data_IF_794298043622
#
_entry.id   IF_794298043622
#
_cell.length_a   1.000
_cell.length_b   1.000
_cell.length_c   1.000
_cell.angle_alpha   90.00
_cell.angle_beta   90.00
_cell.angle_gamma   90.00
#
_symmetry.space_group_name_H-M   'P 1'
#
loop_
_entity.id
_entity.type
_entity.pdbx_description
1 polymer ?
#
# COMPACT_ATOMS: atom_id res chain seq x y z
N UNK A 1 57.77 -9.19 -17.30
CA UNK A 1 56.34 -9.31 -16.73
C UNK A 1 56.58 -8.25 -15.85
N UNK A 2 55.28 -7.06 -15.66
CA UNK A 2 55.53 -6.17 -14.60
C UNK A 2 54.99 -6.53 -13.24
N UNK A 3 55.42 -6.64 -12.02
CA UNK A 3 55.02 -6.81 -10.72
C UNK A 3 53.82 -6.84 -10.53
N UNK A 4 52.97 -7.49 -9.96
CA UNK A 4 51.80 -7.60 -9.43
C UNK A 4 51.30 -6.67 -8.65
N UNK A 5 50.09 -6.17 -8.64
CA UNK A 5 49.83 -4.90 -7.92
C UNK A 5 49.00 -5.58 -6.82
N UNK A 6 49.60 -5.11 -5.52
CA UNK A 6 49.47 -5.59 -4.07
C UNK A 6 47.42 -5.80 -4.12
N UNK A 7 47.12 -6.89 -3.77
CA UNK A 7 45.63 -7.15 -3.29
C UNK A 7 44.89 -5.73 -2.10
N UNK A 8 45.63 -4.85 -1.46
CA UNK A 8 45.21 -4.42 -0.51
C UNK A 8 45.20 -2.81 -0.77
N UNK A 9 44.13 -2.20 -1.81
CA UNK A 9 43.80 -0.92 -1.66
C UNK A 9 42.62 -1.07 -1.83
N UNK A 10 41.66 -0.28 -1.04
CA UNK A 10 40.28 0.29 -0.98
C UNK A 10 39.89 -0.48 -0.69
N UNK A 11 39.21 -1.22 1.01
CA UNK A 11 38.01 -1.41 1.33
C UNK A 11 37.84 0.03 1.64
N UNK A 12 36.44 0.94 0.68
CA UNK A 12 35.66 1.33 1.38
C UNK A 12 35.18 1.44 2.97
N UNK A 13 35.11 2.21 3.95
CA UNK A 13 34.04 2.02 5.15
C UNK A 13 32.86 1.51 4.57
N UNK A 14 32.43 0.26 4.58
CA UNK A 14 31.13 0.27 4.87
C UNK A 14 29.92 0.72 5.65
N UNK A 15 29.46 2.56 5.26
CA UNK A 15 28.79 2.53 6.15
C UNK A 15 27.17 1.65 6.33
N UNK A 16 26.89 1.29 7.69
CA UNK A 16 26.00 0.30 8.02
C UNK A 16 24.71 0.86 7.28
N UNK A 17 23.80 0.54 6.98
CA UNK A 17 22.49 0.98 6.74
C UNK A 17 21.50 0.46 7.50
N UNK A 18 20.20 1.72 8.32
CA UNK A 18 19.44 1.09 9.12
C UNK A 18 18.02 1.38 9.10
N UNK A 19 17.24 0.63 9.23
CA UNK A 19 15.94 1.38 8.93
C UNK A 19 15.02 1.24 10.29
N UNK A 20 14.37 2.17 10.15
CA UNK A 20 13.57 3.15 11.86
C UNK A 20 12.16 2.99 11.38
N UNK A 21 11.27 2.42 11.81
CA UNK A 21 10.11 2.23 11.85
C UNK A 21 9.88 2.54 13.40
N UNK A 22 8.55 3.99 13.05
CA UNK A 22 8.09 4.64 14.49
C UNK A 22 6.99 4.77 14.49
N UNK A 23 6.46 4.40 15.84
CA UNK A 23 4.53 4.84 15.68
C UNK A 23 4.38 5.34 17.01
N UNK A 24 3.08 6.39 17.07
CA UNK A 24 2.81 6.82 18.30
C UNK A 24 1.09 7.01 18.53
N UNK A 25 0.78 6.76 19.68
CA UNK A 25 -0.73 7.33 19.69
C UNK A 25 -1.42 7.80 21.09
N UNK A 26 -2.32 8.33 21.16
CA UNK A 26 -3.21 8.47 22.31
C UNK A 26 -4.59 8.23 22.22
N UNK A 27 -5.39 7.23 23.63
CA UNK A 27 -6.65 6.84 23.48
C UNK A 27 -7.45 7.73 24.52
N UNK A 28 -7.95 8.37 22.68
CA UNK A 28 -8.62 10.01 23.56
C UNK A 28 -7.44 11.10 22.95
N UNK A 29 -7.67 12.11 22.48
CA UNK A 29 -6.55 12.88 22.14
C UNK A 29 -7.30 14.20 22.37
N UNK A 30 -6.22 15.12 23.70
CA UNK A 30 -5.57 14.00 24.38
C UNK A 30 -5.90 12.75 25.44
N UNK A 31 -5.05 11.73 26.07
CA UNK A 31 -5.20 10.76 26.54
C UNK A 31 -4.05 10.14 26.92
N UNK A 32 -4.59 9.13 27.91
CA UNK A 32 -3.50 7.76 27.73
C UNK A 32 -2.88 7.52 26.39
N UNK A 33 -1.34 7.76 26.02
CA UNK A 33 -0.58 7.77 25.53
C UNK A 33 0.95 6.96 25.26
N UNK A 34 1.33 6.19 24.06
CA UNK A 34 2.83 5.44 24.13
C UNK A 34 3.14 5.48 22.80
N UNK A 35 4.11 5.28 22.91
CA UNK A 35 4.97 5.21 21.66
C UNK A 35 5.87 3.79 21.92
N UNK A 36 6.16 3.68 19.85
CA UNK A 36 6.68 2.27 19.82
C UNK A 36 7.93 2.80 18.76
N UNK A 37 8.97 2.56 18.37
CA UNK A 37 9.78 1.81 17.29
C UNK A 37 10.77 0.74 17.24
N UNK A 38 11.11 0.60 16.11
CA UNK A 38 11.59 -1.00 15.74
C UNK A 38 13.01 -0.36 15.10
N UNK A 39 14.44 -0.68 15.23
CA UNK A 39 15.51 -0.26 14.14
C UNK A 39 15.91 -1.51 13.40
N UNK A 40 15.94 -1.84 12.43
CA UNK A 40 16.35 -3.29 11.46
C UNK A 40 17.23 -2.69 10.59
N UNK A 41 18.15 -3.61 10.41
CA UNK A 41 19.68 -3.76 9.33
C UNK A 41 18.44 -3.46 8.18
N UNK A 42 18.89 -2.77 7.41
CA UNK A 42 18.18 -2.25 5.74
C UNK A 42 18.50 -3.30 4.77
N UNK A 43 19.96 -4.37 4.73
CA UNK A 43 20.43 -5.53 4.02
C UNK A 43 19.17 -6.95 4.66
N UNK A 44 19.38 -7.05 5.54
CA UNK A 44 18.57 -8.35 6.11
C UNK A 44 17.48 -8.57 6.57
N UNK A 45 16.80 -7.32 6.85
CA UNK A 45 15.38 -7.21 7.71
C UNK A 45 15.24 -7.53 8.89
N UNK A 46 16.37 -7.88 9.57
CA UNK A 46 16.35 -8.37 11.14
C UNK A 46 16.23 -7.28 11.97
N UNK A 47 15.48 -7.42 13.09
CA UNK A 47 15.40 -6.25 13.91
C UNK A 47 16.59 -6.52 15.06
N UNK A 48 17.11 -5.12 14.95
CA UNK A 48 18.07 -4.75 15.80
C UNK A 48 17.84 -4.80 17.47
N UNK A 49 17.33 -3.87 17.31
CA UNK A 49 16.38 -3.23 18.52
C UNK A 49 14.61 -2.87 18.17
N UNK A 50 13.80 -3.08 19.52
CA UNK A 50 12.73 -2.36 19.80
C UNK A 50 12.30 -1.62 21.16
N UNK A 51 12.30 -0.59 20.89
CA UNK A 51 11.77 0.45 21.91
C UNK A 51 10.38 1.00 21.95
N UNK A 52 9.75 1.06 23.03
CA UNK A 52 8.37 1.03 23.44
C UNK A 52 8.45 1.84 24.94
N UNK A 53 7.24 2.78 24.99
CA UNK A 53 7.47 3.30 26.31
C UNK A 53 6.24 4.22 26.64
N UNK A 54 5.53 4.14 27.79
CA UNK A 54 4.18 5.06 27.87
C UNK A 54 4.35 6.21 28.45
N UNK A 55 3.78 7.08 28.11
CA UNK A 55 3.72 8.83 27.91
C UNK A 55 3.01 9.30 29.16
N UNK A 56 1.62 8.40 29.87
CA UNK A 56 0.98 9.08 30.74
C UNK A 56 -0.10 10.03 30.14
N UNK A 57 -0.41 11.26 29.78
CA UNK A 57 -1.23 11.76 29.29
C UNK A 57 -0.94 12.97 28.25
N UNK A 58 -1.04 12.43 26.55
CA UNK A 58 -0.32 13.29 25.79
C UNK A 58 -1.22 13.42 24.74
N UNK A 59 -1.04 14.28 23.24
CA UNK A 59 -1.44 14.07 22.03
C UNK A 59 -1.15 13.16 21.40
N UNK A 60 -1.88 12.60 20.36
CA UNK A 60 -1.20 11.75 19.36
C UNK A 60 0.59 11.99 18.67
N UNK A 61 0.35 13.70 18.16
CA UNK A 61 1.40 13.95 17.52
C UNK A 61 2.51 14.37 18.42
N UNK A 62 2.10 14.01 20.04
CA UNK A 62 3.21 14.40 20.75
C UNK A 62 3.90 12.55 21.18
N UNK A 63 3.21 12.13 20.80
CA UNK A 63 3.71 10.47 21.22
C UNK A 63 4.17 10.18 19.30
N UNK A 64 4.16 10.38 18.27
CA UNK A 64 4.53 10.08 17.07
C UNK A 64 6.00 10.56 17.50
N UNK A 65 6.24 11.96 17.85
CA UNK A 65 7.42 12.36 17.55
C UNK A 65 8.06 11.33 19.17
N UNK A 66 7.67 11.24 19.76
CA UNK A 66 8.67 10.68 20.98
C UNK A 66 8.91 9.40 20.24
N UNK A 67 8.18 8.63 19.68
CA UNK A 67 8.25 7.03 18.99
C UNK A 67 9.53 7.39 17.95
N UNK A 68 9.72 8.64 16.95
CA UNK A 68 11.02 9.31 15.98
C UNK A 68 11.65 9.20 17.41
N UNK A 69 12.13 9.98 18.37
CA UNK A 69 13.09 10.25 18.86
C UNK A 69 13.91 8.84 19.59
N UNK A 70 12.99 8.06 20.13
CA UNK A 70 13.44 6.67 20.97
C UNK A 70 13.85 5.93 19.35
N UNK A 71 13.69 5.90 18.47
CA UNK A 71 13.94 4.78 16.78
C UNK A 71 15.35 5.72 16.82
N UNK A 72 15.49 7.08 16.63
CA UNK A 72 16.58 7.44 16.36
C UNK A 72 18.07 7.14 16.86
N UNK A 73 17.61 7.51 18.44
CA UNK A 73 18.97 7.22 19.83
C UNK A 73 18.85 5.54 19.63
N UNK A 74 18.05 4.52 19.84
CA UNK A 74 17.78 3.40 19.60
C UNK A 74 19.37 3.03 18.26
N UNK A 75 19.13 3.62 16.96
CA UNK A 75 20.04 3.60 15.96
C UNK A 75 21.25 3.92 16.41
N UNK A 76 21.53 5.31 16.45
CA UNK A 76 22.61 5.79 17.23
C UNK A 76 23.40 5.29 18.08
N UNK A 77 22.78 4.28 18.82
CA UNK A 77 23.16 3.20 20.00
C UNK A 77 24.32 2.10 19.41
N UNK A 78 23.54 1.48 18.49
CA UNK A 78 23.87 1.01 17.42
C UNK A 78 24.89 0.78 16.56
N UNK A 79 24.79 2.08 15.71
CA UNK A 79 25.76 2.23 15.01
C UNK A 79 26.04 3.45 15.12
N UNK A 80 26.98 4.72 14.82
CA UNK A 80 27.21 5.80 14.87
C UNK A 80 27.65 6.36 13.28
N UNK A 81 26.89 6.77 12.87
CA UNK A 81 27.42 7.03 11.30
C UNK A 81 26.59 6.36 10.55
N UNK A 82 25.74 5.38 11.04
CA UNK A 82 24.85 4.74 10.04
C UNK A 82 23.75 5.68 9.24
N UNK A 83 23.76 5.33 7.84
CA UNK A 83 22.58 5.79 6.90
C UNK A 83 21.50 5.33 7.89
N UNK A 84 20.70 6.03 7.97
CA UNK A 84 18.95 6.01 8.76
C UNK A 84 17.85 6.00 7.44
N UNK A 85 17.06 5.46 7.22
CA UNK A 85 15.64 5.73 6.24
C UNK A 85 15.01 5.85 7.55
N UNK A 86 13.79 6.59 8.25
CA UNK A 86 13.10 6.77 9.07
C UNK A 86 11.82 6.74 8.07
N UNK A 87 11.00 4.86 8.92
CA UNK A 87 9.87 5.09 8.23
C UNK A 87 8.76 5.12 8.90
N UNK A 88 7.48 6.41 8.64
CA UNK A 88 6.54 6.45 9.73
C UNK A 88 4.69 6.66 9.17
N UNK A 89 3.90 6.54 9.15
CA UNK A 89 2.88 6.70 9.03
C UNK A 89 1.75 7.99 9.23
N UNK A 90 2.38 8.80 10.13
CA UNK A 90 2.68 10.06 10.52
C UNK A 90 3.57 10.47 9.27
N UNK A 91 2.43 11.29 8.13
CA UNK A 91 2.57 12.40 6.98
C UNK A 91 2.96 13.88 7.73
N UNK A 92 2.47 14.13 8.73
CA UNK A 92 2.55 15.27 10.03
C UNK A 92 3.86 15.26 10.06
N UNK A 93 5.04 14.31 10.77
CA UNK A 93 6.21 14.05 10.91
C UNK A 93 6.66 13.93 9.94
N UNK A 94 6.64 12.66 9.65
CA UNK A 94 7.32 12.79 8.35
C UNK A 94 7.54 14.13 7.56
N UNK A 95 6.94 14.99 7.05
CA UNK A 95 6.92 16.07 6.18
C UNK A 95 7.72 17.54 7.03
N UNK A 96 7.52 17.38 8.31
CA UNK A 96 8.26 18.20 9.06
C UNK A 96 9.12 17.90 9.42
N UNK A 97 10.13 16.69 9.85
CA UNK A 97 11.44 16.59 9.49
C UNK A 97 12.23 16.62 8.51
N UNK A 98 11.44 16.07 7.54
CA UNK A 98 11.89 16.84 5.88
C UNK A 98 12.12 18.27 6.06
N UNK A 99 11.63 18.92 6.47
CA UNK A 99 11.73 20.17 6.27
C UNK A 99 10.62 21.23 5.16
N UNK A 100 9.71 20.07 4.79
CA UNK A 100 8.95 20.43 3.62
C UNK A 100 7.89 20.75 4.40
N UNK A 101 7.34 20.84 5.77
CA UNK A 101 6.32 21.25 5.77
C UNK A 101 6.85 22.52 7.60
N UNK A 102 6.36 23.27 7.50
CA UNK A 102 6.50 24.13 8.40
C UNK A 102 6.01 23.93 10.07
N UNK A 103 6.72 23.44 10.98
CA UNK A 103 6.24 23.74 12.50
C UNK A 103 5.85 24.67 13.27
N UNK A 104 4.59 24.70 13.06
CA UNK A 104 3.81 26.07 13.36
C UNK A 104 3.49 25.52 15.73
N UNK A 105 2.95 24.98 15.20
CA UNK A 105 2.72 24.45 17.01
C UNK A 105 3.98 24.09 17.75
N UNK A 106 3.32 24.82 18.84
CA UNK A 106 4.68 25.72 19.64
C UNK A 106 5.25 24.01 20.75
N UNK A 107 4.29 22.98 20.92
CA UNK A 107 4.69 22.36 21.29
C UNK A 107 5.55 21.24 20.81
N UNK A 108 5.16 21.17 19.14
CA UNK A 108 5.76 20.33 18.69
C UNK A 108 7.61 20.61 17.93
N UNK A 109 7.98 22.25 18.59
CA UNK A 109 9.29 22.94 18.06
C UNK A 109 10.32 21.75 18.99
N UNK A 110 10.16 21.53 20.60
CA UNK A 110 11.14 21.28 21.26
C UNK A 110 10.97 19.39 20.80
N UNK A 111 10.21 18.58 20.30
CA UNK A 111 9.95 17.84 19.78
C UNK A 111 10.92 17.59 19.11
N UNK A 112 10.52 18.08 17.75
CA UNK A 112 11.64 18.11 16.45
C UNK A 112 13.20 18.81 16.71
N UNK A 113 12.92 19.67 17.67
CA UNK A 113 14.82 19.67 17.93
C UNK A 113 14.96 18.60 18.61
N UNK A 114 14.81 18.18 19.50
CA UNK A 114 15.25 17.03 20.15
C UNK A 114 15.21 15.66 18.95
N UNK A 115 14.50 15.43 18.02
CA UNK A 115 14.24 14.72 17.10
C UNK A 115 15.74 14.70 15.86
N UNK A 116 15.94 16.19 15.70
CA UNK A 116 17.37 16.21 15.34
C UNK A 116 18.40 16.57 16.21
N UNK A 117 18.51 16.49 17.13
CA UNK A 117 19.04 16.41 17.98
C UNK A 117 19.87 14.62 18.07
N UNK A 118 19.27 14.58 18.27
CA UNK A 118 19.33 12.26 18.28
C UNK A 118 19.80 12.03 16.97
N UNK A 119 19.26 12.74 15.77
CA UNK A 119 20.06 12.35 14.35
C UNK A 119 21.57 12.78 14.55
N UNK A 120 22.11 13.41 15.26
CA UNK A 120 23.49 14.37 15.03
C UNK A 120 24.57 13.26 15.09
N UNK A 121 24.11 11.78 15.74
CA UNK A 121 25.21 11.19 15.62
C UNK A 121 25.24 10.24 14.54
N UNK A 122 24.31 10.40 13.76
CA UNK A 122 24.33 9.44 12.17
C UNK A 122 24.80 9.84 11.07
N UNK A 123 24.33 9.18 10.00
CA UNK A 123 24.77 9.80 8.62
C UNK A 123 24.26 10.20 8.27
N UNK A 124 23.72 10.03 6.61
CA UNK A 124 22.54 10.62 6.54
C UNK A 124 21.05 9.88 6.92
N UNK A 125 20.44 10.84 7.53
CA UNK A 125 19.13 10.33 7.57
C UNK A 125 17.60 10.96 6.62
N UNK A 126 16.65 10.13 6.23
CA UNK A 126 15.87 10.36 5.36
C UNK A 126 14.21 9.86 5.87
N UNK A 127 13.84 10.52 5.70
CA UNK A 127 12.14 10.44 6.54
C UNK A 127 10.81 9.87 5.20
N UNK A 128 10.66 8.79 5.21
CA UNK A 128 9.93 8.24 4.63
C UNK A 128 8.46 7.82 5.04
N UNK A 129 7.44 8.10 4.92
CA UNK A 129 6.12 8.18 4.92
C UNK A 129 5.69 7.11 4.43
N UNK A 130 4.86 6.30 4.89
CA UNK A 130 4.95 4.75 4.74
C UNK A 130 2.95 4.28 5.03
N UNK A 131 2.08 3.92 3.71
CA UNK A 131 0.91 3.45 5.00
C UNK A 131 0.90 2.90 5.99
N UNK A 132 -0.19 2.89 7.42
CA UNK A 132 0.13 2.45 8.81
C UNK A 132 0.36 0.86 8.76
N UNK A 133 -0.38 0.49 7.08
CA UNK A 133 -0.37 -1.51 7.09
C UNK A 133 1.41 -1.69 7.06
N UNK A 134 2.48 -0.77 6.76
CA UNK A 134 3.50 -0.83 6.99
C UNK A 134 4.60 0.00 7.98
N UNK A 135 4.01 -0.35 9.06
CA UNK A 135 4.42 0.17 10.43
C UNK A 135 3.58 -0.56 11.45
N UNK A 136 3.06 -1.54 11.03
CA UNK A 136 2.83 -2.61 11.67
C UNK A 136 3.67 -3.07 13.35
N UNK A 137 4.76 -3.08 13.09
CA UNK A 137 5.46 -3.37 14.21
C UNK A 137 5.80 -2.71 15.43
N UNK A 138 6.05 -1.27 14.81
CA UNK A 138 6.05 -0.03 15.66
C UNK A 138 4.50 0.24 16.20
N UNK A 139 3.58 0.06 15.46
CA UNK A 139 1.79 0.18 15.82
C UNK A 139 1.69 -0.72 16.89
N UNK A 140 2.04 -1.91 16.90
CA UNK A 140 1.54 -2.96 18.28
C UNK A 140 2.85 -2.35 19.45
N UNK A 141 4.28 -2.27 19.26
CA UNK A 141 4.22 -1.78 20.22
C UNK A 141 3.85 -0.45 20.95
N UNK A 142 3.34 0.93 19.99
CA UNK A 142 2.56 2.09 20.49
C UNK A 142 0.99 1.61 21.41
N UNK A 143 0.31 0.33 20.64
CA UNK A 143 -0.54 0.71 21.00
C UNK A 143 -0.55 -0.45 22.30
N UNK A 144 0.30 -1.26 22.90
CA UNK A 144 0.85 -1.76 24.49
C UNK A 144 1.59 -0.79 24.86
N UNK A 145 1.82 0.08 24.69
CA UNK A 145 2.60 1.05 25.58
C UNK A 145 1.23 1.99 25.83
N UNK A 146 0.43 2.51 24.95
CA UNK A 146 -1.12 3.09 25.26
C UNK A 146 -1.50 2.76 25.80
N UNK A 147 -2.16 1.26 25.92
CA UNK A 147 -3.11 -0.12 26.58
C UNK A 147 -2.47 -0.04 28.26
N UNK A 148 -0.74 -0.26 28.02
CA UNK A 148 0.08 0.08 29.74
C UNK A 148 -0.47 1.43 30.22
N UNK A 149 -0.42 2.28 29.60
CA UNK A 149 -1.05 3.85 30.06
C UNK A 149 -2.00 3.61 30.75
N UNK A 150 -2.94 3.44 30.02
CA UNK A 150 -4.34 3.10 30.40
C UNK A 150 -4.38 2.03 31.29
N UNK A 151 -3.82 1.15 32.03
CA UNK A 151 -4.20 0.36 32.83
C UNK A 151 -3.37 1.02 34.13
N UNK A 152 -1.99 1.66 34.19
CA UNK A 152 -1.34 2.74 35.08
C UNK A 152 -2.15 4.54 35.56
N UNK A 153 -3.41 4.60 34.30
CA UNK A 153 -4.04 5.52 34.76
C UNK A 153 -5.34 5.33 35.41
N UNK A 154 -6.07 3.56 35.00
CA UNK A 154 -7.41 3.17 36.10
C UNK A 154 -6.15 2.83 37.34
N UNK A 155 -5.42 2.92 37.60
CA UNK A 155 -4.56 2.40 39.14
C UNK A 155 -4.30 3.64 39.64
N UNK A 156 -4.43 5.05 39.57
CA UNK A 156 -4.76 6.25 40.50
C UNK A 156 -5.91 7.00 40.54
N UNK A 157 -6.39 6.76 41.79
CA UNK A 157 -7.70 7.86 42.26
C UNK A 157 -6.52 8.91 42.71
N UNK A 158 -7.61 10.01 41.84
CA UNK A 158 -7.56 10.73 42.47
C UNK A 158 -7.34 11.73 44.05
N UNK A 159 -6.53 12.18 44.53
CA UNK A 159 -6.03 12.11 45.43
C UNK A 159 -6.75 13.32 45.79
N UNK A 160 -7.77 13.88 46.33
CA UNK A 160 -8.53 14.88 47.26
C UNK A 160 -10.06 14.35 47.60
N UNK A 161 -10.30 13.82 48.90
CA UNK A 161 -9.94 14.25 50.18
C UNK A 161 -10.34 13.25 51.43
N UNK A 162 -9.73 13.39 52.56
CA UNK A 162 -9.79 12.69 53.76
C UNK A 162 -11.04 11.98 54.33
N UNK A 163 -10.65 10.71 54.97
CA UNK A 163 -10.42 10.35 56.15
C UNK A 163 -10.74 8.87 56.39
N UNK A 164 -9.82 8.41 57.46
CA UNK A 164 -9.88 6.87 58.22
C UNK A 164 -9.61 6.04 57.58
N UNK A 165 -8.12 5.30 58.17
CA UNK A 165 -8.45 4.49 59.23
C UNK A 165 -8.70 3.08 59.15
N UNK A 166 -7.93 1.91 59.57
CA UNK A 166 -8.12 0.90 59.81
C UNK A 166 -7.42 -0.49 58.97
N UNK A 167 -6.83 -1.06 59.23
CA UNK A 167 -5.92 -2.18 59.44
C UNK A 167 -6.01 -3.26 58.40
N UNK A 168 -4.79 -4.67 59.00
CA UNK A 168 -4.24 -5.56 58.42
C UNK A 168 -5.34 -6.77 58.31
N UNK A 169 -5.62 -7.58 58.18
CA UNK A 169 -4.00 -8.59 57.57
C UNK A 169 -4.41 -9.70 56.79
N UNK A 170 -2.96 -9.98 56.14
CA UNK A 170 -2.28 -11.49 55.52
C UNK A 170 -3.02 -12.26 55.34
N UNK A 171 -2.60 -12.87 54.69
CA UNK A 171 -2.71 -14.73 54.37
C UNK A 171 -2.24 -15.08 53.14
N UNK A 172 -0.75 -15.42 52.83
CA UNK A 172 -0.77 -16.59 51.65
C UNK A 172 -0.86 -17.93 52.09
N UNK A 173 -1.14 -18.73 51.23
CA UNK A 173 -0.57 -20.47 50.93
C UNK A 173 -1.06 -21.01 50.13
N UNK A 174 -0.22 -21.30 49.29
CA UNK A 174 -0.37 -22.87 48.10
C UNK A 174 -1.62 -23.88 48.99
N UNK A 175 -1.94 -24.72 47.70
CA UNK A 175 -1.85 -26.01 47.42
C UNK A 175 -2.37 -26.64 45.97
N UNK A 176 -2.04 -26.67 44.81
CA UNK A 176 -1.47 -28.03 44.24
C UNK A 176 -3.00 -29.43 44.20
N UNK A 177 -3.35 -29.14 42.72
CA UNK A 177 -3.86 -30.53 42.43
C UNK A 177 -3.79 -30.55 40.77
N UNK A 178 -3.54 -31.94 40.37
CA UNK A 178 -3.50 -32.32 39.23
C UNK A 178 -5.18 -32.76 38.69
N UNK A 179 -5.15 -33.01 37.39
CA UNK A 179 -6.25 -33.41 36.65
C UNK A 179 -6.21 -33.45 34.98
N UNK A 180 -5.82 -34.60 34.42
CA UNK A 180 -6.02 -34.61 33.23
C UNK A 180 -7.07 -35.55 32.69
N UNK A 181 -7.04 -34.68 31.28
CA UNK A 181 -8.47 -35.45 30.27
C UNK A 181 -7.97 -35.10 28.89
N UNK A 182 -8.09 -36.14 27.88
CA UNK A 182 -7.16 -35.76 26.63
C UNK A 182 -8.38 -35.72 25.91
N UNK A 183 -8.72 -35.08 24.83
CA UNK A 183 -8.98 -35.00 23.67
C UNK A 183 -8.28 -34.83 22.37
N UNK A 184 -7.80 -35.40 21.49
CA UNK A 184 -6.45 -35.65 20.31
C UNK A 184 -8.36 -35.35 19.07
N UNK A 185 -9.10 -34.13 18.77
CA UNK A 185 -8.77 -34.02 17.28
C UNK A 185 -7.93 -33.82 15.96
N UNK A 186 -7.50 -34.79 15.28
CA UNK A 186 -6.73 -34.98 14.29
C UNK A 186 -6.92 -33.70 13.59
N UNK A 187 -5.76 -32.73 13.03
CA UNK A 187 -5.85 -31.53 12.17
C UNK A 187 -5.23 -31.95 11.27
N UNK A 188 -5.89 -32.12 9.44
CA UNK A 188 -5.32 -32.37 8.49
C UNK A 188 -3.92 -31.03 8.10
N UNK A 189 -3.19 -31.73 7.92
CA UNK A 189 -1.97 -30.88 7.83
C UNK A 189 -1.83 -30.31 6.53
N UNK A 190 -2.02 -29.09 6.23
CA UNK A 190 -1.84 -28.30 5.15
C UNK A 190 -0.24 -28.34 4.89
N UNK A 191 0.52 -27.84 3.95
CA UNK A 191 1.81 -27.49 3.53
C UNK A 191 2.19 -26.23 4.52
N UNK A 192 3.43 -26.39 4.60
CA UNK A 192 4.12 -25.03 5.44
C UNK A 192 3.83 -23.83 4.45
N UNK A 193 3.01 -22.77 4.28
CA UNK A 193 3.50 -21.29 3.56
C UNK A 193 4.32 -20.76 4.48
N UNK A 194 5.06 -19.73 3.67
CA UNK A 194 5.26 -18.71 4.28
C UNK A 194 4.84 -17.41 4.92
N UNK A 195 4.31 -17.41 5.96
CA UNK A 195 4.32 -16.15 7.16
C UNK A 195 3.24 -16.24 7.47
N UNK A 196 2.78 -15.60 9.03
CA UNK A 196 1.88 -15.64 9.98
C UNK A 196 0.59 -14.77 9.32
N UNK A 197 0.22 -14.44 7.83
CA UNK A 197 -1.03 -14.20 7.55
C UNK A 197 -2.24 -15.10 7.81
N UNK A 198 -3.01 -14.76 9.02
CA UNK A 198 -3.91 -15.59 9.83
C UNK A 198 -5.30 -15.03 9.17
N UNK A 199 -6.16 -15.68 9.12
CA UNK A 199 -7.61 -15.37 8.46
C UNK A 199 -7.71 -15.49 6.92
N UNK A 200 -8.71 -15.82 6.55
CA UNK A 200 -9.35 -15.49 5.07
C UNK A 200 -9.15 -14.51 4.12
N UNK A 201 -8.13 -14.50 3.57
CA UNK A 201 -8.30 -13.16 2.76
C UNK A 201 -9.44 -12.73 1.74
N UNK A 202 -10.29 -11.50 1.73
CA UNK A 202 -10.29 -10.59 0.86
C UNK A 202 -9.87 -10.65 -0.75
N UNK A 203 -11.12 -10.70 -1.81
CA UNK A 203 -10.29 -11.51 -2.64
C UNK A 203 -10.57 -10.64 -3.98
N UNK A 204 -10.11 -9.35 -4.62
CA UNK A 204 -10.42 -8.80 -5.52
C UNK A 204 -9.85 -9.22 -6.86
N UNK A 205 -10.94 -10.03 -7.66
CA UNK A 205 -10.75 -10.32 -9.25
C UNK A 205 -11.39 -8.86 -10.03
N UNK A 206 -10.34 -8.37 -10.58
CA UNK A 206 -10.21 -7.41 -11.80
C UNK A 206 -10.59 -7.52 -12.92
N UNK A 207 -11.16 -7.19 -13.94
CA UNK A 207 -12.08 -7.53 -15.12
C UNK A 207 -11.99 -6.05 -15.89
N UNK A 208 -11.26 -5.93 -16.66
CA UNK A 208 -11.09 -4.62 -17.69
C UNK A 208 -12.33 -4.93 -18.65
N UNK A 209 -12.93 -4.10 -18.86
CA UNK A 209 -13.91 -3.99 -20.17
C UNK A 209 -13.40 -4.61 -21.14
N UNK A 210 -14.01 -5.15 -22.25
CA UNK A 210 -14.24 -5.86 -23.32
C UNK A 210 -13.42 -4.42 -24.37
N UNK A 211 -13.43 -4.55 -25.60
CA UNK A 211 -12.95 -4.04 -26.58
C UNK A 211 -13.82 -2.68 -27.31
N UNK A 212 -13.90 -1.28 -27.06
CA UNK A 212 -13.86 -0.58 -27.66
C UNK A 212 -13.73 0.47 -29.29
N UNK A 213 -14.12 0.75 -29.76
CA UNK A 213 -13.93 1.49 -31.17
C UNK A 213 -12.33 2.35 -31.00
N UNK A 214 -11.96 3.28 -29.90
CA UNK A 214 -10.83 3.59 -29.15
C UNK A 214 -9.55 2.24 -29.02
N UNK A 215 -10.14 1.25 -28.51
CA UNK A 215 -9.14 0.50 -28.16
C UNK A 215 -8.04 0.03 -28.99
N UNK A 216 -8.23 -0.19 -30.03
CA UNK A 216 -7.22 -0.78 -30.87
C UNK A 216 -6.51 0.60 -31.15
N UNK A 217 -6.71 1.95 -31.27
CA UNK A 217 -5.95 2.71 -31.50
C UNK A 217 -5.13 3.29 -30.61
N UNK A 218 -5.50 2.85 -29.52
CA UNK A 218 -4.84 3.39 -27.82
C UNK A 218 -5.18 4.85 -27.89
N UNK A 219 -6.28 5.36 -28.43
CA UNK A 219 -6.76 6.69 -28.07
C UNK A 219 -7.26 6.79 -26.79
N UNK A 220 -6.92 7.66 -25.85
CA UNK A 220 -7.33 8.10 -24.05
C UNK A 220 -9.02 7.97 -24.07
N UNK A 221 -9.22 6.90 -23.56
CA UNK A 221 -11.40 6.87 -23.58
C UNK A 221 -11.34 6.70 -21.82
N UNK A 222 -11.76 8.16 -21.50
CA UNK A 222 -11.43 8.55 -20.11
C UNK A 222 -12.94 8.36 -19.69
N UNK A 223 -13.58 9.44 -19.28
CA UNK A 223 -15.32 9.60 -18.99
C UNK A 223 -16.39 9.33 -20.20
N UNK A 224 -15.84 9.99 -21.27
CA UNK A 224 -16.82 9.72 -22.52
C UNK A 224 -17.05 8.28 -23.02
N UNK A 225 -18.53 7.82 -22.79
CA UNK A 225 -19.77 6.89 -22.28
C UNK A 225 -19.49 5.90 -24.03
N UNK A 226 -18.13 5.74 -24.25
CA UNK A 226 -18.29 4.75 -25.68
C UNK A 226 -18.85 3.19 -25.24
N UNK A 227 -19.71 2.62 -25.98
CA UNK A 227 -20.09 1.27 -26.53
C UNK A 227 -18.42 0.25 -26.52
N UNK A 228 -19.24 -1.10 -26.18
CA UNK A 228 -18.44 -1.87 -26.54
C UNK A 228 -18.41 -2.61 -28.19
N UNK A 229 -17.22 -3.01 -28.57
CA UNK A 229 -17.53 -3.52 -30.20
C UNK A 229 -18.43 -4.90 -30.11
N UNK A 230 -18.51 -5.03 -31.29
CA UNK A 230 -18.85 -7.15 -31.52
C UNK A 230 -17.81 -7.80 -31.19
N UNK A 231 -16.27 -7.59 -30.74
CA UNK A 231 -15.69 -8.20 -30.54
C UNK A 231 -15.51 -7.77 -29.04
N UNK A 232 -15.73 -6.91 -28.45
CA UNK A 232 -15.69 -6.35 -26.62
C UNK A 232 -17.01 -7.41 -26.18
N UNK A 233 -18.41 -7.32 -27.09
CA UNK A 233 -19.20 -8.17 -26.12
C UNK A 233 -19.14 -9.39 -26.44
N UNK A 234 -18.06 -10.03 -27.58
CA UNK A 234 -17.78 -11.30 -27.21
C UNK A 234 -16.89 -11.79 -26.35
N UNK A 235 -15.28 -10.86 -26.03
CA UNK A 235 -14.68 -10.95 -25.39
C UNK A 235 -15.68 -10.75 -23.42
N UNK A 236 -16.26 -9.77 -23.48
CA UNK A 236 -17.35 -9.83 -22.06
C UNK A 236 -17.84 -11.30 -21.74
N UNK A 237 -18.34 -11.72 -23.02
CA UNK A 237 -18.67 -13.15 -23.08
C UNK A 237 -18.35 -14.55 -22.60
N UNK A 238 -17.16 -14.50 -22.71
CA UNK A 238 -15.49 -14.93 -22.65
C UNK A 238 -15.36 -15.22 -21.40
N UNK A 239 -15.40 -13.78 -20.75
CA UNK A 239 -14.95 -13.45 -19.58
C UNK A 239 -16.20 -14.19 -18.18
N UNK A 240 -17.38 -13.99 -18.64
CA UNK A 240 -18.31 -14.31 -17.77
C UNK A 240 -18.63 -15.71 -18.43
N UNK A 241 -18.25 -16.43 -19.05
CA UNK A 241 -18.21 -18.25 -18.72
C UNK A 241 -17.22 -18.48 -17.69
N UNK A 242 -15.96 -17.98 -17.86
CA UNK A 242 -14.90 -18.30 -17.11
C UNK A 242 -15.19 -17.89 -15.70
N UNK A 243 -15.34 -16.48 -15.59
CA UNK A 243 -15.68 -16.13 -14.18
C UNK A 243 -16.98 -16.60 -13.58
N UNK A 244 -18.34 -17.25 -14.38
CA UNK A 244 -19.02 -18.22 -13.87
C UNK A 244 -18.66 -19.62 -13.23
N UNK A 245 -17.39 -20.02 -13.60
CA UNK A 245 -17.27 -21.36 -13.83
C UNK A 245 -16.26 -21.37 -12.47
N UNK A 246 -15.90 -19.83 -11.98
CA UNK A 246 -14.96 -20.19 -10.46
C UNK A 246 -15.61 -20.24 -9.63
N UNK A 247 -17.31 -20.03 -9.61
CA UNK A 247 -18.13 -20.72 -8.51
C UNK A 247 -17.96 -19.94 -7.36
N UNK A 248 -17.43 -18.98 -6.74
CA UNK A 248 -17.07 -17.88 -5.43
C UNK A 248 -17.38 -16.89 -5.55
N UNK A 249 -17.72 -16.31 -6.82
CA UNK A 249 -17.51 -14.28 -6.69
C UNK A 249 -19.36 -14.81 -5.65
N UNK A 250 -19.13 -13.71 -4.95
CA UNK A 250 -20.34 -12.80 -4.04
C UNK A 250 -20.95 -11.58 -4.79
N UNK A 251 -19.86 -10.77 -5.06
CA UNK A 251 -20.43 -9.61 -5.54
C UNK A 251 -19.49 -9.47 -6.80
N UNK A 252 -20.46 -8.20 -7.50
CA UNK A 252 -19.75 -7.85 -8.77
C UNK A 252 -19.70 -6.13 -8.57
N UNK A 253 -18.87 -5.46 -8.83
CA UNK A 253 -19.24 -3.83 -8.56
C UNK A 253 -18.35 -3.51 -10.13
N UNK A 254 -19.18 -2.31 -10.58
CA UNK A 254 -18.92 -1.87 -11.96
C UNK A 254 -18.81 -0.39 -11.97
N UNK A 255 -17.99 0.22 -12.80
CA UNK A 255 -17.92 1.38 -13.71
C UNK A 255 -19.18 1.76 -14.01
N UNK A 256 -19.78 3.14 -13.81
CA UNK A 256 -21.12 3.37 -14.65
C UNK A 256 -20.63 3.81 -15.95
N UNK A 257 -19.76 3.37 -16.13
CA UNK A 257 -19.18 3.72 -17.33
C UNK A 257 -19.58 2.53 -18.50
N UNK A 258 -20.66 2.53 -19.46
CA UNK A 258 -21.52 1.64 -20.41
C UNK A 258 -20.48 0.30 -20.86
N UNK A 259 -19.34 0.68 -21.54
CA UNK A 259 -18.29 -0.55 -21.89
C UNK A 259 -17.97 -1.10 -20.14
N UNK A 260 -17.92 -0.90 -19.01
CA UNK A 260 -17.90 -1.88 -18.15
C UNK A 260 -18.81 -2.70 -17.46
N UNK A 261 -19.84 -1.64 -17.64
CA UNK A 261 -21.55 -2.23 -17.19
C UNK A 261 -21.83 -3.25 -17.70
N UNK A 262 -21.73 -2.83 -19.11
CA UNK A 262 -22.48 -4.00 -20.25
C UNK A 262 -21.53 -5.37 -20.37
N UNK A 263 -19.88 -5.11 -19.67
CA UNK A 263 -19.34 -6.46 -19.30
C UNK A 263 -19.47 -7.08 -18.47
N UNK A 264 -19.93 -6.29 -16.76
CA UNK A 264 -20.09 -6.70 -15.81
C UNK A 264 -21.77 -7.33 -15.72
N UNK A 265 -22.53 -6.67 -16.84
CA UNK A 265 -23.77 -7.28 -16.64
C UNK A 265 -23.97 -8.77 -17.52
N UNK A 266 -22.79 -8.84 -18.54
CA UNK A 266 -22.53 -10.76 -18.71
C UNK A 266 -22.47 -10.87 -17.83
N UNK A 267 -21.46 -11.00 -17.02
CA UNK A 267 -20.96 -11.79 -15.80
C UNK A 267 -21.72 -11.66 -14.69
N UNK A 268 -22.81 -10.82 -14.09
CA UNK A 268 -23.80 -10.98 -13.16
C UNK A 268 -24.66 -12.14 -13.63
N UNK A 269 -25.10 -11.96 -15.13
CA UNK A 269 -26.04 -12.80 -15.73
C UNK A 269 -26.00 -14.07 -15.65
N UNK A 270 -24.16 -14.81 -15.64
CA UNK A 270 -23.95 -15.95 -16.14
C UNK A 270 -23.32 -16.44 -14.86
N UNK A 271 -23.13 -15.69 -14.09
CA UNK A 271 -23.20 -16.21 -12.62
C UNK A 271 -23.37 -15.92 -12.01
N UNK A 272 -25.20 -15.59 -11.37
CA UNK A 272 -25.99 -15.22 -10.70
C UNK A 272 -25.93 -14.19 -9.45
N UNK A 273 -24.94 -13.12 -9.79
CA UNK A 273 -24.65 -12.62 -8.32
C UNK A 273 -24.73 -11.39 -8.73
N UNK A 274 -25.05 -10.48 -7.21
CA UNK A 274 -25.32 -9.30 -7.58
C UNK A 274 -24.37 -8.22 -8.00
N UNK A 275 -25.08 -7.14 -8.50
CA UNK A 275 -24.36 -6.17 -9.76
C UNK A 275 -24.32 -4.59 -8.79
N UNK A 276 -23.25 -4.34 -8.55
CA UNK A 276 -23.65 -2.65 -8.11
C UNK A 276 -23.09 -1.67 -8.46
N UNK A 277 -22.86 -0.45 -8.84
CA UNK A 277 -22.66 0.38 -9.67
C UNK A 277 -22.06 1.62 -8.83
N UNK A 278 -20.65 2.13 -9.00
CA UNK A 278 -20.24 2.80 -8.40
C UNK A 278 -19.04 3.78 -8.89
N UNK A 279 -18.83 5.25 -8.72
CA UNK A 279 -18.03 5.99 -10.04
C UNK A 279 -16.62 5.77 -9.13
N UNK A 280 -16.12 5.42 -8.27
CA UNK A 280 -14.92 4.68 -7.57
C UNK A 280 -14.33 3.87 -8.75
N UNK A 281 -15.05 2.84 -9.37
CA UNK A 281 -14.36 2.00 -10.49
C UNK A 281 -14.67 2.94 -11.81
N UNK A 282 -14.77 4.34 -11.65
CA UNK A 282 -14.57 4.58 -13.20
C UNK A 282 -12.90 5.13 -13.88
N UNK A 283 -12.83 5.33 -14.93
CA UNK A 283 -11.06 5.39 -15.62
C UNK A 283 -11.24 6.91 -15.18
N UNK A 284 -9.68 7.17 -15.44
CA UNK A 284 -9.71 8.89 -14.92
C UNK A 284 -10.19 9.33 -16.17
N UNK A 285 -10.71 10.66 -15.82
CA UNK A 285 -10.97 11.28 -16.70
C UNK A 285 -9.63 12.43 -17.45
N UNK A 286 -9.69 12.12 -19.28
CA UNK A 286 -8.87 12.79 -19.70
C UNK A 286 -8.92 14.12 -20.12
N UNK A 287 -10.33 14.68 -19.87
CA UNK A 287 -10.55 16.18 -20.69
C UNK A 287 -10.35 16.15 -21.80
N UNK A 288 -9.72 16.95 -22.09
CA UNK A 288 -9.37 17.54 -23.38
C UNK A 288 -8.66 16.81 -24.48
N UNK A 289 -8.28 15.67 -24.04
CA UNK A 289 -7.16 14.56 -24.64
C UNK A 289 -8.00 13.34 -25.41
N UNK A 290 -9.51 13.36 -24.69
CA UNK A 290 -10.63 12.14 -24.97
C UNK A 290 -10.57 12.14 -26.70
N UNK A 291 -10.30 11.01 -27.11
CA UNK A 291 -10.86 10.22 -28.58
C UNK A 291 -9.18 10.82 -29.49
N UNK A 292 -8.13 11.54 -28.54
CA UNK A 292 -6.97 11.50 -29.03
C UNK A 292 -5.90 10.56 -28.64
N UNK A 293 -4.79 10.25 -29.70
CA UNK A 293 -3.81 9.39 -29.09
C UNK A 293 -2.86 10.07 -28.68
N UNK A 294 -1.43 9.32 -28.17
CA UNK A 294 -0.84 10.28 -27.19
C UNK A 294 0.43 11.02 -28.24
N UNK A 295 0.67 10.46 -29.40
CA UNK A 295 1.63 11.45 -30.34
C UNK A 295 0.69 12.38 -30.43
N UNK A 296 -0.44 12.58 -31.12
CA UNK A 296 -1.57 13.78 -31.30
C UNK A 296 -1.51 14.77 -30.28
N UNK A 297 -1.71 14.16 -28.66
CA UNK A 297 -1.68 15.04 -27.43
C UNK A 297 -0.32 15.71 -27.49
N UNK A 298 1.14 14.83 -27.51
CA UNK A 298 2.20 15.73 -27.60
C UNK A 298 2.38 16.85 -28.58
N UNK A 299 1.74 16.33 -29.55
CA UNK A 299 1.64 17.50 -30.86
C UNK A 299 1.25 18.30 -30.43
N UNK A 300 -0.05 18.85 -29.82
CA UNK A 300 -1.16 19.78 -29.76
C UNK A 300 -0.96 20.43 -28.14
N UNK A 301 -0.26 19.60 -27.06
CA UNK A 301 0.08 20.21 -25.94
C UNK A 301 1.55 19.70 -25.29
N UNK A 302 2.37 19.62 -26.06
CA UNK A 302 3.91 19.41 -25.81
C UNK A 302 4.63 19.36 -24.54
N UNK A 303 3.86 20.53 -23.28
CA UNK A 303 4.46 20.61 -22.35
C UNK A 303 3.53 19.89 -21.39
N UNK A 304 2.60 20.06 -21.52
CA UNK A 304 1.61 18.98 -20.70
C UNK A 304 1.48 17.84 -20.69
N UNK A 305 2.39 17.07 -21.79
CA UNK A 305 2.08 16.08 -21.95
C UNK A 305 3.47 15.39 -21.00
N UNK A 306 4.25 16.34 -21.41
CA UNK A 306 5.55 15.65 -20.59
C UNK A 306 5.53 16.08 -19.19
N UNK A 307 5.21 17.39 -18.78
CA UNK A 307 4.97 17.02 -17.54
C UNK A 307 3.90 15.91 -17.16
N UNK A 308 2.79 15.49 -17.25
CA UNK A 308 1.28 14.55 -17.13
C UNK A 308 2.50 12.84 -16.88
N UNK A 309 3.38 12.94 -18.25
CA UNK A 309 4.30 11.72 -18.07
C UNK A 309 5.44 11.64 -17.16
N UNK A 310 5.67 13.17 -16.25
CA UNK A 310 6.68 13.43 -15.26
C UNK A 310 6.08 13.28 -13.99
N UNK A 311 4.94 13.70 -13.67
CA UNK A 311 4.24 13.88 -12.58
C UNK A 311 2.89 13.17 -12.25
N UNK A 312 2.48 12.86 -11.25
CA UNK A 312 0.81 11.80 -11.24
C UNK A 312 0.00 13.13 -10.87
N UNK A 313 0.30 14.05 -10.28
CA UNK A 313 -0.06 15.57 -10.07
C UNK A 313 -1.17 16.13 -11.08
N UNK A 314 -0.30 15.83 -11.78
CA UNK A 314 -0.81 16.82 -13.23
C UNK A 314 -1.76 16.15 -14.16
N UNK A 315 -2.92 17.12 -14.11
CA UNK A 315 -4.50 16.43 -15.05
C UNK A 315 -3.90 16.57 -16.51
N UNK A 316 -4.49 16.03 -17.48
CA UNK A 316 -5.16 16.25 -18.80
C UNK A 316 -5.91 18.06 -18.49
N UNK A 317 -5.73 18.47 -19.49
CA UNK A 317 -6.73 20.14 -19.65
C UNK A 317 -8.00 19.68 -19.76
N UNK A 318 -8.85 20.06 -18.11
CA UNK A 318 -10.32 19.80 -18.21
C UNK A 318 -10.77 18.23 -17.69
N UNK A 319 -9.26 18.14 -17.34
CA UNK A 319 -9.06 16.02 -16.74
C UNK A 319 -9.16 16.17 -15.06
N UNK A 320 -8.77 14.44 -14.62
CA UNK A 320 -8.23 14.06 -13.28
C UNK A 320 -6.77 13.45 -13.46
N UNK A 321 -6.13 14.25 -12.29
CA UNK A 321 -5.11 13.80 -12.36
C UNK A 321 -4.90 12.05 -11.79
N UNK A 322 -3.87 11.64 -11.97
CA UNK A 322 -3.61 9.77 -11.60
C UNK A 322 -3.72 10.33 -9.74
N UNK A 323 -3.01 11.09 -9.27
CA UNK A 323 -3.50 11.50 -7.97
C UNK A 323 -4.72 11.46 -7.59
N UNK A 324 -5.38 12.18 -8.33
CA UNK A 324 -6.68 12.39 -7.42
C UNK A 324 -7.76 11.14 -8.18
N UNK A 325 -7.56 10.60 -9.02
CA UNK A 325 -7.86 9.02 -9.47
C UNK A 325 -7.58 8.28 -7.87
N UNK A 326 -6.09 8.49 -7.98
CA UNK A 326 -5.63 7.19 -6.71
C UNK A 326 -6.35 7.39 -5.66
N UNK A 327 -6.60 8.31 -5.12
CA UNK A 327 -7.82 8.90 -3.93
C UNK A 327 -8.92 8.18 -3.85
N UNK A 328 -9.50 9.01 -5.25
CA UNK A 328 -10.98 7.97 -5.03
C UNK A 328 -11.26 6.74 -5.35
N UNK A 329 -10.41 6.14 -6.32
CA UNK A 329 -9.87 4.76 -6.53
C UNK A 329 -9.73 3.75 -5.31
N UNK A 330 -8.84 4.48 -4.24
CA UNK A 330 -8.12 3.85 -3.02
C UNK A 330 -9.50 3.65 -1.84
N UNK A 331 -10.63 4.90 -1.77
CA UNK A 331 -11.09 5.08 -0.57
C UNK A 331 -12.52 3.73 -1.29
N UNK A 332 -12.62 3.82 -2.73
CA UNK A 332 -13.56 2.55 -2.99
C UNK A 332 -13.39 1.22 -2.38
N UNK A 333 -11.61 1.19 -2.43
CA UNK A 333 -10.92 -0.24 -2.21
C UNK A 333 -10.88 -0.55 -0.30
N UNK A 334 -10.77 0.57 -0.20
CA UNK A 334 -10.93 0.55 1.91
C UNK A 334 -12.41 0.12 2.16
N UNK A 335 -13.09 0.81 1.31
CA UNK A 335 -14.54 0.70 1.82
C UNK A 335 -15.33 -0.80 1.29
N UNK A 336 -14.89 -1.24 0.33
CA UNK A 336 -15.66 -2.53 0.04
C UNK A 336 -14.16 -3.66 0.71
N UNK A 337 -13.18 -3.34 1.24
CA UNK A 337 -12.27 -4.06 1.83
C UNK A 337 -13.33 -4.28 3.45
N UNK A 338 -13.53 -3.13 3.88
CA UNK A 338 -14.40 -3.12 4.95
C UNK A 338 -15.83 -3.41 5.01
N UNK A 339 -16.53 -3.49 4.02
CA UNK A 339 -17.97 -4.32 3.86
C UNK A 339 -17.71 -5.99 3.60
N UNK A 340 -16.54 -6.65 2.52
CA UNK A 340 -16.64 -7.77 2.38
C UNK A 340 -15.53 -8.29 2.81
N UNK A 341 -15.26 -8.63 4.37
CA UNK A 341 -14.36 -9.33 4.43
C UNK A 341 -14.38 -10.61 4.38
N UNK A 342 -13.11 -11.46 3.86
CA UNK A 342 -13.24 -13.24 3.27
C UNK A 342 -14.38 -13.22 2.23
N UNK A 343 -14.94 -12.44 1.46
CA UNK A 343 -15.85 -12.37 0.51
C UNK A 343 -14.49 -11.91 -1.02
N UNK A 344 -14.84 -12.96 -2.23
CA UNK A 344 -14.56 -12.90 -3.81
C UNK A 344 -15.26 -11.82 -3.88
N UNK A 345 -14.39 -10.49 -4.60
CA UNK A 345 -15.44 -9.54 -5.26
C UNK A 345 -14.41 -9.28 -6.94
N UNK A 346 -15.65 -9.19 -7.47
CA UNK A 346 -15.41 -8.66 -8.89
C UNK A 346 -15.85 -7.35 -8.98
N UNK A 347 -14.44 -6.66 -9.42
CA UNK A 347 -14.57 -5.21 -9.66
C UNK A 347 -14.31 -5.33 -11.67
N UNK A 348 -15.31 -4.61 -12.02
CA UNK A 348 -14.73 -4.41 -13.88
C UNK A 348 -15.32 -3.18 -13.88
N UNK A 349 -14.26 -2.78 -14.59
CA UNK A 349 -13.21 -1.46 -14.48
C UNK A 349 -12.53 -1.27 -16.04
N UNK A 350 -11.33 -0.10 -16.18
CA UNK A 350 -10.54 0.20 -16.66
C UNK A 350 -9.45 0.62 -16.70
N UNK A 351 -8.39 0.65 -17.69
CA UNK A 351 -6.93 0.54 -17.10
C UNK A 351 -6.44 1.03 -16.19
N UNK A 352 -6.37 2.06 -15.99
CA UNK A 352 -6.30 3.06 -15.08
C UNK A 352 -6.29 2.86 -13.53
N UNK A 353 -8.08 2.84 -12.96
CA UNK A 353 -8.10 2.61 -11.55
C UNK A 353 -7.49 0.77 -11.33
N UNK A 354 -7.47 0.12 -12.38
CA UNK A 354 -6.89 -1.23 -12.23
C UNK A 354 -5.74 -1.55 -12.23
N UNK A 355 -4.78 -0.51 -12.35
CA UNK A 355 -3.03 -0.45 -12.67
C UNK A 355 -3.05 0.43 -11.11
N UNK A 356 -4.18 0.95 -10.69
CA UNK A 356 -3.60 2.01 -9.35
C UNK A 356 -3.67 0.95 -8.39
N UNK A 357 -4.81 0.27 -8.35
CA UNK A 357 -5.06 -1.32 -7.37
C UNK A 357 -3.97 -2.50 -7.37
N UNK A 358 -3.38 -2.26 -8.27
CA UNK A 358 -2.05 -3.39 -8.58
C UNK A 358 -0.58 -2.74 -8.47
N UNK A 359 -0.55 -1.34 -8.60
CA UNK A 359 0.42 -0.50 -7.80
C UNK A 359 0.51 -0.37 -6.71
N UNK A 360 -1.52 -0.07 -5.97
CA UNK A 360 -0.98 0.25 -4.41
C UNK A 360 -0.80 -1.47 -3.67
N UNK A 361 -1.46 -2.68 -4.27
CA UNK A 361 -1.06 -3.62 -3.58
C UNK A 361 0.62 -4.52 -3.86
N UNK A 362 1.03 -3.98 -4.76
CA UNK A 362 2.47 -4.06 -4.87
C UNK A 362 3.86 -3.31 -4.18
N UNK A 363 2.97 -1.84 -3.48
CA UNK A 363 3.69 -1.05 -3.27
C UNK A 363 4.75 -0.75 -4.11
N UNK A 364 4.10 -0.30 -5.33
CA UNK A 364 5.57 -0.31 -6.27
C UNK A 364 5.49 1.61 -6.60
N UNK A 365 6.34 1.83 -7.09
CA UNK A 365 6.28 3.42 -7.13
C UNK A 365 5.60 3.82 -8.32
N UNK A 366 4.99 4.62 -8.51
CA UNK A 366 4.12 5.83 -9.35
C UNK A 366 4.66 5.15 -10.49
N UNK A 367 6.07 4.96 -11.12
CA UNK A 367 6.18 4.86 -12.62
C UNK A 367 6.08 3.89 -12.75
N UNK A 368 5.22 2.57 -12.09
CA UNK A 368 4.99 1.32 -12.36
C UNK A 368 3.69 1.64 -12.97
N UNK A 369 2.93 2.37 -13.11
CA UNK A 369 1.51 2.45 -13.48
C UNK A 369 1.76 2.14 -15.29
N UNK A 370 3.25 2.91 -15.38
CA UNK A 370 3.80 2.94 -17.06
C UNK A 370 4.39 1.65 -17.60
N UNK A 371 4.54 0.75 -16.43
CA UNK A 371 5.19 -0.57 -16.87
C UNK A 371 4.18 -1.61 -16.77
N UNK A 372 2.91 -1.83 -16.70
CA UNK A 372 2.27 -2.48 -16.31
C UNK A 372 1.15 -2.78 -17.96
N UNK A 373 1.26 -3.75 -18.58
CA UNK A 373 0.05 -4.17 -19.91
C UNK A 373 -1.16 -4.93 -19.91
N UNK A 374 -2.11 -4.34 -19.62
CA UNK A 374 -3.79 -4.77 -19.12
C UNK A 374 -4.43 -4.56 -20.62
N UNK A 375 -4.48 -5.89 -21.21
CA UNK A 375 -5.39 -5.91 -22.63
C UNK A 375 -6.77 -5.59 -21.81
N UNK A 376 -7.21 -5.49 -23.21
CA UNK A 376 -9.11 -5.65 -23.13
C UNK A 376 -9.46 -6.73 -22.47
N UNK A 377 -11.05 -6.89 -21.62
CA UNK A 377 -11.10 -7.92 -21.22
C UNK A 377 -9.87 -9.06 -19.93
N UNK A 378 -8.74 -8.37 -20.13
CA UNK A 378 -7.88 -9.38 -18.91
C UNK A 378 -8.28 -8.94 -17.42
N UNK A 379 -7.75 -10.79 -16.65
CA UNK A 379 -8.32 -10.48 -15.66
C UNK A 379 -6.98 -10.60 -14.61
N UNK A 380 -6.91 -9.90 -13.60
CA UNK A 380 -6.26 -9.81 -12.59
C UNK A 380 -6.76 -9.96 -11.40
N UNK A 381 -5.73 -10.48 -10.42
CA UNK A 381 -6.23 -11.28 -8.74
C UNK A 381 -5.47 -10.42 -7.66
N UNK A 382 -6.13 -10.18 -6.51
CA UNK A 382 -5.31 -9.88 -5.62
C UNK A 382 -5.83 -9.95 -4.71
N UNK A 383 -5.18 -10.82 -3.44
CA UNK A 383 -5.69 -11.47 -1.62
C UNK A 383 -5.36 -10.02 -0.70
N UNK A 384 -6.23 -9.87 -0.20
CA UNK A 384 -6.40 -8.30 0.58
C UNK A 384 -5.75 -9.26 2.02
N UNK A 385 -4.59 -9.31 3.10
CA UNK A 385 -4.79 -10.17 4.22
C UNK A 385 -5.13 -8.60 5.02
N UNK A 386 -5.60 -9.25 6.42
CA UNK A 386 -5.40 -7.95 7.62
C UNK A 386 -3.88 -8.03 8.32
N UNK A 387 -3.81 -6.95 8.53
CA UNK A 387 -3.53 -5.53 8.26
C UNK A 387 -3.35 -5.21 7.11
N UNK A 388 -4.00 -5.21 5.54
CA UNK A 388 -3.72 -4.28 4.49
C UNK A 388 -2.54 -4.80 3.64
N UNK A 389 -1.93 -6.10 3.87
CA UNK A 389 -1.03 -6.55 3.44
C UNK A 389 -2.21 -6.89 1.72
N UNK A 390 -1.62 -5.93 0.55
CA UNK A 390 -1.96 -6.81 -0.66
C UNK A 390 -0.90 -7.90 -1.48
N UNK A 391 -1.64 -9.05 -2.00
CA UNK A 391 -0.81 -10.08 -2.79
C UNK A 391 -1.34 -9.91 -3.83
N UNK A 392 -0.81 -9.59 -4.89
CA UNK A 392 -1.02 -10.18 -6.29
C UNK A 392 -0.49 -11.58 -7.44
N UNK A 393 -1.80 -12.23 -7.36
CA UNK A 393 -1.97 -13.30 -7.70
C UNK A 393 -1.61 -13.34 -9.00
N UNK A 394 -2.20 -13.00 -9.50
CA UNK A 394 -2.53 -12.98 -11.45
C UNK A 394 -2.47 -11.32 -12.18
N UNK A 395 -1.64 -11.70 -13.08
CA UNK A 395 -1.81 -9.69 -13.36
C UNK A 395 -1.83 -10.32 -15.26
N UNK A 396 -2.78 -9.45 -15.66
CA UNK A 396 -3.13 -9.52 -17.17
C UNK A 396 -3.49 -11.20 -17.67
N UNK A 397 -4.34 -11.57 -17.36
CA UNK A 397 -4.68 -13.65 -17.41
C UNK A 397 -5.80 -13.04 -18.96
N UNK A 398 -5.63 -13.53 -20.15
CA UNK A 398 -6.34 -13.28 -20.96
C UNK A 398 -6.87 -14.74 -21.74
N UNK A 399 -6.57 -15.86 -20.63
CA UNK A 399 -6.98 -17.75 -21.30
C UNK A 399 -8.18 -17.75 -21.52
N UNK A 400 -9.24 -17.07 -20.94
CA UNK A 400 -10.32 -17.28 -21.29
C UNK A 400 -10.87 -16.40 -23.32
N UNK A 401 -9.87 -15.99 -23.75
CA UNK A 401 -9.89 -15.72 -25.11
C UNK A 401 -9.25 -16.15 -25.95
N UNK A 402 -9.53 -16.43 -27.19
CA UNK A 402 -8.66 -16.95 -28.34
C UNK A 402 -6.92 -16.85 -27.99
N UNK A 403 -6.21 -17.49 -28.55
CA UNK A 403 -5.28 -17.43 -28.52
C UNK A 403 -4.53 -16.28 -29.68
N UNK A 404 -3.90 -15.16 -29.31
CA UNK A 404 -3.94 -14.24 -30.45
C UNK A 404 -2.57 -14.58 -31.39
N UNK A 405 -3.40 -14.52 -32.85
CA UNK A 405 -2.18 -14.91 -33.88
C UNK A 405 -1.18 -13.51 -33.76
N UNK A 406 0.21 -14.02 -33.34
CA UNK A 406 0.96 -12.90 -33.51
C UNK A 406 0.86 -11.81 -33.54
N UNK A 407 0.95 -10.03 -32.42
CA UNK A 407 1.38 -9.15 -33.14
C UNK A 407 2.42 -8.81 -31.98
N UNK A 408 3.51 -8.16 -32.20
CA UNK A 408 4.54 -7.72 -31.45
C UNK A 408 4.40 -7.13 -30.78
N UNK A 409 5.12 -7.45 -28.76
CA UNK A 409 4.79 -6.50 -28.19
C UNK A 409 4.79 -5.17 -28.11
N UNK A 410 4.03 -4.38 -27.88
CA UNK A 410 3.57 -2.74 -27.67
C UNK A 410 4.47 -1.91 -27.10
N UNK A 411 5.28 -2.84 -26.49
CA UNK A 411 6.38 -1.50 -25.21
C UNK A 411 7.09 -1.27 -26.19
N UNK A 412 7.77 -1.69 -27.58
CA UNK A 412 8.38 -1.25 -28.17
C UNK A 412 8.70 -0.05 -29.03
N UNK A 413 7.32 0.38 -29.25
CA UNK A 413 6.85 1.64 -29.68
C UNK A 413 6.41 2.91 -29.00
N UNK A 414 6.43 2.36 -27.60
CA UNK A 414 5.61 2.90 -26.39
C UNK A 414 6.92 4.03 -25.66
N UNK A 415 7.82 2.83 -26.17
CA UNK A 415 9.29 3.04 -25.08
C UNK A 415 10.90 2.68 -25.28
N UNK A 416 10.60 2.21 -26.95
CA UNK A 416 11.79 1.91 -27.76
C UNK A 416 11.63 3.40 -28.27
N UNK A 417 13.19 3.79 -27.85
CA UNK A 417 13.96 4.56 -29.18
C UNK A 417 14.77 4.23 -29.73
N UNK A 418 14.71 4.63 -30.38
CA UNK A 418 15.20 4.03 -32.28
C UNK A 418 16.32 2.99 -31.98
N UNK A 419 16.69 2.42 -32.07
CA UNK A 419 17.93 1.57 -31.62
C UNK A 419 18.04 0.66 -33.12
N UNK A 420 19.01 1.78 -33.74
CA UNK A 420 19.92 0.81 -34.63
C UNK A 420 19.40 0.50 -35.73
N UNK A 421 19.22 1.67 -37.05
CA UNK A 421 19.43 0.86 -38.46
C UNK A 421 20.62 -0.10 -38.91
N UNK A 422 20.50 -0.82 -38.99
CA UNK A 422 21.30 -2.15 -39.19
C UNK A 422 21.82 -2.00 -40.57
N UNK A 423 23.15 -1.70 -40.33
CA UNK A 423 24.16 -1.41 -41.56
C UNK A 423 24.04 -3.07 -42.80
N UNK A 424 23.80 -3.02 -43.94
CA UNK A 424 23.59 -3.96 -44.70
C UNK A 424 25.05 -4.78 -45.03
N UNK A 425 25.49 -5.77 -44.93
CA UNK A 425 27.11 -6.15 -45.06
C UNK A 425 27.09 -5.87 -47.27
N UNK A 426 27.92 -5.49 -46.52
CA UNK A 426 29.26 -5.01 -48.65
C UNK A 426 29.97 -5.60 -48.35
#
# INVERSE_FOLDING_TARGET
MPPDPDPHSRVGTVTRRLIVEADGGSRGNPGPAGYGAVVRDAVTGEVLAEVSDSLGRATNNVAEYSGLIAGLRAAAGLARGAEVEVRMDSKLVVEQMSGRWQIKHPDMRPLAARAREASRSLGQVEYTWVPRAHNAHADRLANQAMDAAARGARGQPSSADRRGAGDRPRGARSADESGAGGGREAGVRTAPGWSDLRGKPTTTVLLRHGETPLSPERRFAGRADIPLTESGLRQAAAAAQRLAARGDLGLIVSSPLQRARRTAEAVAAAAGVPLEVEDAWAETDFGEWEGLTFPEVAKRWPDEAAAWVARSEVAPPGGESITAASERVLAGLAGLLTGHQGETVLIVSHVTPMKILLQHALLAPPAALRRMHLEVACLCEIDWYDPGMGVVRSLGDTAHLPARNGTVSAYAEKYGGRAGRAVAPG
#
